data_IF_487270364852
#
_entry.id   IF_487270364852
#
_cell.length_a   1.000
_cell.length_b   1.000
_cell.length_c   1.000
_cell.angle_alpha   90.00
_cell.angle_beta   90.00
_cell.angle_gamma   90.00
#
_symmetry.space_group_name_H-M   'P 1'
#
loop_
_entity.id
_entity.type
_entity.pdbx_description
1 polymer ?
#
# COMPACT_ATOMS: atom_id res chain seq x y z
N UNK A 1 1.89 0.23 -8.09
CA UNK A 1 2.46 1.91 -8.13
C UNK A 1 2.66 1.79 -6.37
N UNK A 2 1.61 1.94 -5.83
CA UNK A 2 1.82 1.88 -4.03
C UNK A 2 3.81 1.28 -3.49
N UNK A 3 3.56 0.06 -3.74
CA UNK A 3 4.42 -0.97 -3.67
C UNK A 3 5.53 -0.10 -4.13
N UNK A 4 6.22 0.46 -4.88
CA UNK A 4 7.08 1.33 -5.80
C UNK A 4 7.63 2.76 -4.47
N UNK A 5 6.24 3.22 -3.68
CA UNK A 5 6.17 4.44 -3.11
C UNK A 5 6.82 4.03 -1.81
N UNK A 6 6.54 2.98 -1.65
CA UNK A 6 6.73 2.54 -0.19
C UNK A 6 8.42 1.79 -0.63
N UNK A 7 8.54 1.53 -1.18
CA UNK A 7 10.40 1.26 -1.93
C UNK A 7 11.23 2.36 -1.30
N UNK A 8 10.33 3.25 -2.39
CA UNK A 8 11.28 4.63 -3.04
C UNK A 8 11.18 5.18 -1.53
N UNK A 9 10.01 5.08 -0.51
CA UNK A 9 10.54 6.12 1.04
C UNK A 9 11.54 5.51 1.48
N UNK A 10 11.60 3.72 1.82
CA UNK A 10 12.44 2.95 2.22
C UNK A 10 14.05 3.99 1.63
N UNK A 11 13.68 3.50 0.43
CA UNK A 11 15.30 3.89 0.24
C UNK A 11 15.78 5.43 0.47
N UNK A 12 14.60 6.30 0.34
CA UNK A 12 15.08 7.79 0.45
C UNK A 12 15.45 8.02 1.70
N UNK A 13 15.02 7.18 2.71
CA UNK A 13 15.51 7.31 4.44
C UNK A 13 16.99 6.78 4.61
N UNK A 14 17.31 5.61 3.74
CA UNK A 14 18.30 4.68 3.96
C UNK A 14 19.66 5.67 2.99
N UNK A 15 19.74 6.36 2.39
CA UNK A 15 19.99 6.89 1.81
C UNK A 15 20.49 8.57 1.98
N UNK A 16 19.39 8.91 2.86
CA UNK A 16 18.99 10.77 2.90
C UNK A 16 19.22 11.57 1.79
N UNK A 17 19.55 11.15 0.29
CA UNK A 17 19.47 11.72 -0.81
C UNK A 17 18.35 12.87 -1.09
N UNK A 18 17.13 12.48 -0.43
CA UNK A 18 15.91 13.20 -0.81
C UNK A 18 14.77 13.04 0.46
N UNK A 19 14.42 14.17 1.03
CA UNK A 19 13.40 14.08 1.64
C UNK A 19 11.97 14.25 0.80
N UNK A 20 11.57 13.34 1.66
CA UNK A 20 9.83 13.33 0.87
C UNK A 20 9.30 13.56 1.85
N UNK A 21 8.01 14.44 1.44
CA UNK A 21 6.94 14.82 2.15
C UNK A 21 5.92 14.20 3.24
N UNK A 22 5.39 12.83 2.07
CA UNK A 22 4.53 11.54 2.43
C UNK A 22 4.48 10.41 1.77
N UNK A 23 3.88 9.76 1.88
CA UNK A 23 4.06 8.25 0.41
C UNK A 23 2.05 8.38 0.92
N UNK A 24 1.89 8.05 -0.28
CA UNK A 24 0.19 7.97 -0.35
C UNK A 24 0.20 6.99 -1.05
N UNK A 25 -0.29 5.98 -0.33
CA UNK A 25 -0.50 4.14 -0.45
C UNK A 25 -2.12 4.14 -0.75
N UNK A 26 -2.15 3.56 -1.76
CA UNK A 26 -3.35 3.08 -2.88
C UNK A 26 -3.44 1.88 -2.59
N UNK A 27 -4.03 0.83 -2.17
CA UNK A 27 -4.51 -0.71 -2.18
C UNK A 27 -2.64 -1.03 -2.33
N UNK A 28 -1.79 -0.73 -1.46
CA UNK A 28 -0.37 -1.38 -1.76
C UNK A 28 -0.75 -2.67 -1.33
N UNK A 29 0.57 -3.58 -2.34
CA UNK A 29 1.23 -4.92 -1.86
C UNK A 29 2.53 -4.42 -1.74
N UNK A 30 2.57 -4.73 -0.24
CA UNK A 30 3.97 -4.52 0.46
C UNK A 30 4.78 -5.64 0.98
N UNK A 31 3.64 -7.10 0.77
CA UNK A 31 4.57 -8.03 1.43
C UNK A 31 3.92 -8.98 -0.29
N UNK A 32 5.01 -9.72 -0.78
CA UNK A 32 4.88 -10.41 -1.96
C UNK A 32 5.05 -12.28 -1.26
N UNK A 33 5.14 -12.60 -0.18
CA UNK A 33 4.75 -13.60 0.04
C UNK A 33 3.33 -13.82 -0.01
N UNK A 34 2.07 -13.20 -0.27
CA UNK A 34 0.76 -13.02 -0.06
C UNK A 34 0.42 -13.87 1.20
N UNK A 35 0.70 -13.94 2.13
CA UNK A 35 -0.06 -14.55 3.17
C UNK A 35 -0.84 -14.56 4.17
N UNK A 36 -1.52 -13.05 3.64
CA UNK A 36 -2.68 -12.38 4.20
C UNK A 36 -4.37 -13.54 3.93
N UNK A 37 -4.92 -13.17 4.92
CA UNK A 37 -6.18 -14.01 4.94
C UNK A 37 -7.42 -12.94 3.36
N UNK A 38 -6.53 -12.07 2.84
CA UNK A 38 -7.33 -11.52 2.43
C UNK A 38 -7.28 -11.97 1.10
N UNK A 39 -6.19 -12.51 0.75
CA UNK A 39 -5.64 -13.01 -0.50
C UNK A 39 -6.06 -14.11 -1.16
N UNK A 40 -6.80 -15.03 0.12
CA UNK A 40 -7.32 -15.74 -0.08
C UNK A 40 -8.64 -15.69 -0.25
N UNK A 41 -9.36 -14.97 1.08
CA UNK A 41 -10.95 -15.16 0.91
C UNK A 41 -11.23 -13.59 -0.10
N UNK A 42 -10.65 -13.34 -0.52
CA UNK A 42 -11.33 -11.76 -1.71
C UNK A 42 -9.93 -12.14 -3.17
N UNK A 43 -9.38 -13.48 -3.38
CA UNK A 43 -9.00 -13.60 -4.51
C UNK A 43 -9.24 -13.89 -5.71
N UNK A 44 -10.75 -14.44 -5.38
CA UNK A 44 -11.29 -14.33 -6.85
C UNK A 44 -13.17 -13.67 -6.70
N UNK A 45 -13.41 -13.41 -7.90
CA UNK A 45 -14.79 -12.80 -8.16
C UNK A 45 -14.60 -11.24 -7.88
N UNK A 46 -13.73 -10.35 -7.29
CA UNK A 46 -13.50 -9.24 -7.41
C UNK A 46 -12.46 -8.53 -7.89
N UNK A 47 -12.49 -8.59 -9.32
CA UNK A 47 -11.67 -7.98 -10.01
C UNK A 47 -10.31 -8.64 -9.86
N UNK A 48 -9.28 -7.65 -9.08
CA UNK A 48 -7.99 -8.31 -9.07
C UNK A 48 -8.03 -9.69 -8.08
N UNK A 49 -7.44 -10.71 -9.23
CA UNK A 49 -7.55 -11.83 -8.54
C UNK A 49 -5.98 -12.56 -8.18
N UNK A 50 -6.17 -13.45 -6.83
CA UNK A 50 -4.62 -13.83 -6.59
C UNK A 50 -3.40 -14.79 -7.48
N UNK A 51 -4.03 -15.27 -8.41
CA UNK A 51 -3.92 -15.84 -10.04
C UNK A 51 -3.16 -14.89 -10.93
N UNK A 52 -3.79 -13.65 -11.06
CA UNK A 52 -3.27 -12.80 -11.76
C UNK A 52 -1.90 -11.79 -10.60
N UNK A 53 -2.33 -11.84 -9.53
CA UNK A 53 -0.76 -11.24 -8.78
C UNK A 53 0.13 -11.85 -8.79
N UNK A 54 0.01 -13.21 -8.00
CA UNK A 54 0.94 -14.36 -8.78
C UNK A 54 2.27 -14.36 -10.19
N UNK A 55 0.77 -13.81 -11.13
CA UNK A 55 1.59 -13.57 -12.59
C UNK A 55 2.53 -12.18 -12.45
N UNK A 56 1.88 -11.10 -11.80
CA UNK A 56 2.37 -9.83 -11.90
C UNK A 56 4.04 -10.43 -10.89
N UNK A 57 3.81 -11.05 -10.01
CA UNK A 57 4.74 -11.23 -9.30
C UNK A 57 6.12 -12.11 -9.55
N UNK A 58 5.96 -13.35 -10.52
CA UNK A 58 6.62 -13.83 -11.63
C UNK A 58 7.46 -12.67 -13.09
N UNK A 59 6.72 -11.75 -12.68
CA UNK A 59 7.57 -10.76 -13.96
C UNK A 59 8.50 -9.62 -13.24
N UNK A 60 7.91 -9.12 -11.86
CA UNK A 60 8.49 -8.45 -11.13
C UNK A 60 9.83 -9.04 -10.13
N UNK A 61 9.29 -10.05 -9.47
CA UNK A 61 10.38 -10.88 -8.86
C UNK A 61 10.63 -12.04 -9.13
N UNK A 62 11.38 -12.60 -10.57
CA UNK A 62 11.37 -14.02 -11.21
C UNK A 62 12.48 -14.77 -9.99
N UNK A 63 12.47 -14.51 -8.85
CA UNK A 63 13.93 -15.21 -7.66
C UNK A 63 13.12 -14.97 -6.61
N UNK A 64 12.44 -16.67 -6.08
CA UNK A 64 11.67 -16.67 -4.77
C UNK A 64 12.55 -16.24 -3.80
N UNK A 65 13.97 -15.71 -3.68
CA UNK A 65 15.08 -15.58 -2.48
C UNK A 65 14.58 -14.70 -2.78
N UNK A 66 14.54 -13.25 -3.52
CA UNK A 66 14.14 -11.68 -3.36
C UNK A 66 13.00 -11.61 -2.86
N UNK A 67 11.57 -12.45 -2.74
CA UNK A 67 10.54 -12.46 -2.28
C UNK A 67 10.40 -11.32 -0.84
N UNK A 68 11.57 -11.82 -0.39
CA UNK A 68 11.55 -10.94 1.44
C UNK A 68 12.85 -9.98 0.94
N UNK A 69 12.80 -9.51 0.14
CA UNK A 69 13.70 -8.20 0.02
C UNK A 69 12.96 -6.80 0.03
N UNK A 70 13.73 -6.05 0.92
CA UNK A 70 12.81 -4.53 1.45
C UNK A 70 12.54 -3.78 0.27
N UNK A 71 13.68 -4.29 -0.97
CA UNK A 71 12.72 -2.81 -1.70
C UNK A 71 11.51 -3.53 -2.66
N UNK A 72 11.42 -4.53 -2.52
CA UNK A 72 11.00 -5.27 -3.43
C UNK A 72 9.37 -5.93 -2.15
N UNK A 73 9.41 -6.08 -1.42
CA UNK A 73 8.71 -6.17 -0.06
C UNK A 73 8.84 -5.61 1.00
N UNK A 74 8.43 -4.13 1.36
CA UNK A 74 8.88 -3.13 1.88
C UNK A 74 8.66 -3.68 3.39
N UNK A 75 7.20 -4.94 3.57
CA UNK A 75 7.01 -5.21 5.40
C UNK A 75 8.09 -5.67 5.67
N UNK A 76 9.60 -6.13 5.17
CA UNK A 76 10.26 -6.92 5.14
C UNK A 76 11.72 -6.22 5.94
N UNK A 77 11.94 -4.89 5.86
CA UNK A 77 12.69 -4.17 6.19
C UNK A 77 13.03 -4.31 7.95
N UNK A 78 14.39 -4.07 8.07
CA UNK A 78 14.53 -4.83 9.39
C UNK A 78 14.46 -3.00 10.52
N UNK A 79 13.78 -2.08 9.77
CA UNK A 79 13.74 -1.11 10.02
C UNK A 79 12.42 0.20 9.91
N UNK A 80 11.78 0.65 10.02
CA UNK A 80 10.68 1.11 9.51
C UNK A 80 10.40 2.45 9.91
N UNK A 81 11.74 3.02 11.05
CA UNK A 81 11.23 4.27 11.75
C UNK A 81 11.88 5.21 10.86
N UNK A 82 11.47 6.60 11.28
CA UNK A 82 11.78 7.89 10.34
C UNK A 82 11.52 7.80 8.93
N UNK A 83 10.46 7.22 8.31
CA UNK A 83 10.03 7.14 7.24
C UNK A 83 9.00 8.46 6.98
N UNK A 84 8.99 8.69 5.73
CA UNK A 84 7.66 10.24 5.48
C UNK A 84 6.51 9.46 6.26
N UNK A 85 5.41 10.76 6.45
CA UNK A 85 4.29 10.55 6.51
C UNK A 85 3.34 9.75 5.44
N UNK A 86 2.92 8.44 5.92
CA UNK A 86 1.97 7.77 5.34
C UNK A 86 0.33 7.83 5.29
N UNK A 87 -0.03 7.67 4.03
CA UNK A 87 -1.51 7.61 3.86
C UNK A 87 -1.89 6.82 3.01
N UNK A 88 -2.66 5.87 3.68
CA UNK A 88 -2.73 4.54 3.64
C UNK A 88 -4.02 4.31 3.21
N UNK A 89 -4.78 4.09 1.80
CA UNK A 89 -6.06 3.55 1.43
C UNK A 89 -6.61 2.31 0.90
N UNK A 90 -7.45 1.47 1.41
CA UNK A 90 -8.01 0.07 1.08
C UNK A 90 -9.28 -0.42 0.92
N UNK A 91 -9.76 -0.91 -0.02
CA UNK A 91 -11.06 -1.64 0.02
C UNK A 91 -10.97 -3.09 0.54
N UNK A 92 -12.26 -3.08 0.75
CA UNK A 92 -12.96 -4.12 1.60
C UNK A 92 -12.66 -5.80 0.58
N UNK A 93 -12.86 -5.25 -0.34
CA UNK A 93 -13.18 -6.61 -1.27
C UNK A 93 -12.04 -6.77 -2.00
N UNK A 94 -10.75 -6.85 -1.55
CA UNK A 94 -9.37 -6.12 -1.95
C UNK A 94 -8.81 -7.59 -1.84
N UNK A 95 -7.86 -8.01 -2.54
CA UNK A 95 -6.38 -9.93 -1.74
C UNK A 95 -5.82 -9.08 -1.22
N UNK A 96 -5.45 -7.12 -1.10
CA UNK A 96 -4.49 -6.74 -1.26
C UNK A 96 -4.52 -6.04 0.41
N UNK A 97 -6.10 -6.16 0.85
CA UNK A 97 -6.67 -5.23 2.11
C UNK A 97 -5.84 -5.73 3.56
N UNK A 98 -5.60 -6.76 3.25
CA UNK A 98 -4.95 -6.80 4.52
C UNK A 98 -3.20 -6.69 4.85
N UNK A 99 -2.94 -6.89 3.53
CA UNK A 99 -1.45 -6.15 3.50
C UNK A 99 -1.14 -4.80 3.42
N UNK A 100 -2.47 -3.81 2.93
CA UNK A 100 -1.63 -2.48 3.15
C UNK A 100 -2.70 -2.32 4.76
N UNK A 101 -3.46 -2.61 5.21
CA UNK A 101 -3.38 -2.36 6.88
C UNK A 101 -2.16 -3.00 7.80
N UNK A 102 -1.74 -4.14 7.67
CA UNK A 102 -0.52 -4.59 8.66
C UNK A 102 0.79 -3.87 7.69
N UNK A 103 0.61 -3.49 6.97
CA UNK A 103 1.74 -2.22 6.57
C UNK A 103 1.82 -0.86 6.91
N UNK A 104 0.91 -0.59 7.01
CA UNK A 104 0.13 0.48 8.36
C UNK A 104 0.38 0.67 9.50
N UNK A 105 0.14 -0.56 9.56
CA UNK A 105 0.81 -0.62 11.70
C UNK A 105 1.83 -1.17 11.39
N UNK A 106 2.85 -1.44 10.72
CA UNK A 106 4.17 -1.71 10.93
C UNK A 106 4.75 0.01 11.22
N UNK A 107 3.98 0.50 10.33
CA UNK A 107 4.98 1.93 10.54
C UNK A 107 4.49 2.69 11.61
N UNK A 108 3.24 2.44 11.84
CA UNK A 108 2.49 3.11 13.13
C UNK A 108 3.10 3.05 14.54
N UNK A 109 3.78 1.57 14.15
CA UNK A 109 4.30 0.79 15.87
C UNK A 109 5.63 1.11 15.43
N UNK A 110 6.43 1.75 14.54
CA UNK A 110 7.70 2.50 14.57
C UNK A 110 7.86 3.58 14.54
N UNK A 111 6.75 4.54 15.11
CA UNK A 111 6.37 5.72 15.38
C UNK A 111 6.80 6.90 14.39
N UNK A 112 6.29 6.42 13.17
CA UNK A 112 5.87 7.59 11.82
C UNK A 112 4.59 8.05 12.33
N UNK A 113 4.28 8.60 11.46
CA UNK A 113 2.50 9.42 11.08
C UNK A 113 1.68 8.46 10.23
N UNK A 114 1.19 8.29 10.54
CA UNK A 114 0.20 7.19 9.82
C UNK A 114 -1.11 7.77 10.05
N UNK A 115 -2.20 7.40 8.86
CA UNK A 115 -3.84 7.79 8.17
C UNK A 115 -4.01 7.06 7.49
N UNK A 116 -5.11 5.70 8.35
CA UNK A 116 -6.06 5.27 7.32
C UNK A 116 -7.15 5.13 7.07
N UNK A 117 -7.53 5.01 6.11
CA UNK A 117 -8.94 4.42 5.60
C UNK A 117 -9.34 3.27 4.68
N UNK A 118 -10.22 2.43 5.22
CA UNK A 118 -10.88 1.69 5.02
C UNK A 118 -11.91 2.31 4.06
N UNK A 119 -12.54 1.43 2.62
CA UNK A 119 -13.35 1.67 2.18
C UNK A 119 -14.44 0.42 1.72
N UNK A 120 -15.51 0.18 2.07
CA UNK A 120 -16.18 -0.36 2.62
C UNK A 120 -17.05 -0.71 1.44
N UNK A 121 -17.44 -2.46 0.83
CA UNK A 121 -18.01 -2.35 -0.59
C UNK A 121 -17.25 -2.51 -1.74
N UNK A 122 -15.83 -1.47 -1.58
CA UNK A 122 -15.23 -1.14 -2.52
C UNK A 122 -14.32 -2.74 -3.35
N UNK A 123 -13.78 -2.45 -4.10
CA UNK A 123 -12.86 -3.15 -5.14
C UNK A 123 -11.53 -3.05 -5.21
N UNK A 124 -10.10 -3.52 -5.15
CA UNK A 124 -9.20 -3.09 -6.08
C UNK A 124 -9.22 -2.51 -7.01
N UNK A 125 -8.90 -1.32 -7.53
CA UNK A 125 -8.93 -0.46 -8.61
C UNK A 125 -10.06 1.14 -8.36
N UNK A 126 -10.91 0.63 -7.20
CA UNK A 126 -11.99 1.77 -7.07
C UNK A 126 -11.48 3.17 -7.06
N UNK A 127 -10.93 3.75 -6.52
CA UNK A 127 -10.58 4.60 -6.44
C UNK A 127 -9.61 5.75 -8.04
N UNK A 128 -9.91 4.74 -8.83
CA UNK A 128 -9.90 5.57 -10.14
C UNK A 128 -10.93 5.41 -10.94
N UNK A 129 -11.91 4.86 -10.36
CA UNK A 129 -13.40 5.18 -10.85
C UNK A 129 -14.46 5.71 -10.53
N UNK A 130 -14.18 7.20 -11.02
CA UNK A 130 -15.02 8.07 -10.09
C UNK A 130 -16.05 8.40 -11.12
N UNK A 131 -16.25 7.45 -12.16
CA UNK A 131 -17.54 7.40 -12.98
C UNK A 131 -18.21 6.65 -12.73
N UNK A 132 -18.12 5.71 -11.87
CA UNK A 132 -18.61 4.01 -11.65
C UNK A 132 -19.34 4.46 -10.48
N UNK A 133 -18.36 4.95 -8.67
CA UNK A 133 -18.35 4.61 -7.53
C UNK A 133 -18.36 6.16 -7.11
N UNK A 134 -19.69 6.61 -6.27
CA UNK A 134 -19.07 7.62 -5.12
C UNK A 134 -17.99 7.56 -4.30
N UNK A 135 -17.34 6.51 -3.97
CA UNK A 135 -16.61 6.11 -2.89
C UNK A 135 -15.32 6.90 -3.48
N UNK A 136 -15.31 6.57 -4.90
CA UNK A 136 -13.92 6.64 -6.03
C UNK A 136 -13.75 8.58 -5.34
N UNK A 137 -14.27 9.38 -5.48
CA UNK A 137 -14.92 10.98 -5.09
C UNK A 137 -14.28 11.20 -3.81
N UNK A 138 -14.77 10.18 -2.71
CA UNK A 138 -14.89 10.72 -1.34
C UNK A 138 -13.39 9.83 -1.40
N UNK A 139 -12.67 9.16 -2.00
CA UNK A 139 -11.72 8.80 -1.71
C UNK A 139 -10.53 9.37 -2.15
N UNK A 140 -10.78 9.94 -3.73
CA UNK A 140 -9.67 10.98 -3.80
C UNK A 140 -9.54 12.55 -2.81
N UNK A 141 -11.00 12.83 -2.21
CA UNK A 141 -11.13 13.92 -1.59
C UNK A 141 -10.65 13.52 -0.53
N UNK A 142 -10.83 12.77 0.42
CA UNK A 142 -10.19 12.28 1.49
C UNK A 142 -7.89 12.20 1.69
N UNK A 143 -8.14 11.90 0.28
CA UNK A 143 -6.52 11.83 -0.06
C UNK A 143 -6.03 13.22 0.13
N UNK A 144 -6.55 14.03 -0.64
CA UNK A 144 -6.40 15.65 -1.38
C UNK A 144 -6.26 16.19 0.38
N UNK A 145 -7.30 16.08 1.16
CA UNK A 145 -7.60 16.81 2.68
C UNK A 145 -6.27 16.55 3.35
N UNK A 146 -5.70 14.62 3.25
CA UNK A 146 -4.77 14.56 4.09
C UNK A 146 -3.33 15.23 4.03
N UNK A 147 -3.12 15.52 2.55
CA UNK A 147 -2.26 15.48 1.96
C UNK A 147 -1.82 17.21 2.23
N UNK A 148 -2.68 18.31 1.94
CA UNK A 148 -2.62 19.36 2.67
C UNK A 148 -2.54 19.32 4.01
N UNK A 149 -3.17 18.48 4.58
CA UNK A 149 -2.90 18.91 6.14
C UNK A 149 -1.26 18.70 6.86
N UNK A 150 -0.42 17.42 5.94
CA UNK A 150 0.65 17.23 6.03
C UNK A 150 1.38 18.18 5.78
N UNK A 151 1.13 18.80 4.21
CA UNK A 151 2.00 19.93 4.03
C UNK A 151 2.05 21.38 4.31
N UNK A 152 1.00 21.27 5.52
CA UNK A 152 1.16 22.50 6.26
C UNK A 152 1.55 22.70 7.23
N UNK A 153 2.09 21.62 7.78
CA UNK A 153 2.86 21.51 9.29
C UNK A 153 4.17 22.05 8.81
#
# INVERSE_FOLDING_TARGET
>A
GANLASAVALKARDTQLIDLAFQLLIYPCNDFTMSYESARVNGDGYGLTTKTMQWFLSKYVPKSSDLKNPYASPTYAKDHSHLAPAITITAEFDPLLDDGYSYNEILRKAGNTTIYREFDGQIHGFFIQAGITQDALVAQEFAANEINALLKR
#
